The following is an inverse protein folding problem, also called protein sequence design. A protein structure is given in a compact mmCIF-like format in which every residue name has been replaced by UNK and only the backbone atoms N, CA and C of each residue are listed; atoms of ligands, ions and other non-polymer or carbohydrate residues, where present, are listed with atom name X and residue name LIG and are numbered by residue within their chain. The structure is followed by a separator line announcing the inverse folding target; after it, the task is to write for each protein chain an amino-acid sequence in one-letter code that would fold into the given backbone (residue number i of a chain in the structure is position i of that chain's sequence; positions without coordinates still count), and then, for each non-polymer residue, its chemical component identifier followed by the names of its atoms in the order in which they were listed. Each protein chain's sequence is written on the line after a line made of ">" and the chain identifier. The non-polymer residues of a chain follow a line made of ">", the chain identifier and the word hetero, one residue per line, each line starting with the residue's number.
data_IF_509818368216
#
_entry.id   IF_509818368216
#
_cell.length_a   1.000
_cell.length_b   1.000
_cell.length_c   1.000
_cell.angle_alpha   90.00
_cell.angle_beta   90.00
_cell.angle_gamma   90.00
#
_symmetry.space_group_name_H-M   'P 1'
#
loop_
_entity.id
_entity.type
_entity.pdbx_description
1 polymer ?
#
# COMPACT_ATOMS: atom_id res chain seq x y z
N UNK A 1 -22.47 -7.24 9.25
CA UNK A 1 -22.39 -7.14 8.11
C UNK A 1 -21.28 -6.98 7.59
N UNK A 2 -20.23 -8.41 7.40
CA UNK A 2 -18.93 -8.05 7.08
C UNK A 2 -18.57 -7.87 5.62
N UNK A 3 -17.12 -7.77 5.39
CA UNK A 3 -16.54 -7.78 4.22
C UNK A 3 -16.85 -9.04 3.17
N UNK A 4 -17.89 -9.68 3.59
CA UNK A 4 -18.54 -11.40 2.97
C UNK A 4 -19.00 -10.54 1.41
N UNK A 5 -18.89 -9.92 1.03
CA UNK A 5 -19.67 -8.88 -0.28
C UNK A 5 -19.20 -8.53 -1.06
N UNK A 6 -17.90 -8.50 -0.65
CA UNK A 6 -16.45 -7.75 -1.60
C UNK A 6 -16.11 -8.85 -2.30
N UNK A 7 -16.46 -9.47 -3.59
CA UNK A 7 -15.38 -10.15 -3.97
C UNK A 7 -14.19 -9.89 -4.67
N UNK A 8 -13.42 -10.41 -4.27
CA UNK A 8 -11.56 -9.95 -4.71
C UNK A 8 -12.14 -9.51 -5.90
N UNK A 9 -13.04 -10.12 -7.22
CA UNK A 9 -12.88 -9.56 -8.52
C UNK A 9 -13.06 -8.24 -8.88
N UNK A 10 -14.18 -7.95 -7.53
CA UNK A 10 -15.02 -6.53 -8.08
C UNK A 10 -13.94 -5.13 -8.01
N UNK A 11 -12.96 -5.86 -6.75
CA UNK A 11 -11.79 -4.78 -6.42
C UNK A 11 -10.60 -4.74 -8.02
N UNK A 12 -10.24 -6.08 -8.70
CA UNK A 12 -9.94 -5.68 -9.54
C UNK A 12 -10.91 -5.43 -10.88
N UNK A 13 -11.75 -5.61 -11.00
CA UNK A 13 -13.04 -4.59 -11.94
C UNK A 13 -12.52 -2.90 -11.80
N UNK A 14 -12.21 -2.64 -10.62
CA UNK A 14 -12.19 -1.23 -9.71
C UNK A 14 -11.20 -0.80 -9.96
N UNK A 15 -9.62 -1.34 -9.85
CA UNK A 15 -8.82 -1.08 -9.92
C UNK A 15 -8.09 -1.01 -11.65
N UNK A 16 -8.50 -2.13 -12.41
CA UNK A 16 -8.75 -1.80 -13.68
C UNK A 16 -9.46 -0.55 -14.33
N UNK A 17 -10.25 0.54 -13.91
CA UNK A 17 -11.25 1.38 -14.20
C UNK A 17 -10.26 2.68 -13.41
N UNK A 18 -9.90 2.35 -12.65
CA UNK A 18 -8.58 3.57 -11.71
C UNK A 18 -7.33 3.88 -12.83
N UNK A 19 -6.94 2.36 -13.29
CA UNK A 19 -5.89 2.43 -14.26
C UNK A 19 -5.85 2.64 -15.72
N UNK A 20 -7.16 2.87 -15.65
CA UNK A 20 -7.61 3.23 -17.28
C UNK A 20 -8.09 4.51 -16.87
N UNK A 21 -8.26 5.59 -16.22
CA UNK A 21 -8.88 7.04 -15.76
C UNK A 21 -7.37 7.75 -15.63
N UNK A 22 -6.39 7.21 -14.48
CA UNK A 22 -5.80 7.57 -14.33
C UNK A 22 -4.18 7.51 -14.99
N UNK A 23 -4.04 6.40 -15.84
CA UNK A 23 -3.00 5.71 -16.67
C UNK A 23 -1.65 5.11 -15.46
N UNK A 24 -1.03 4.13 -16.42
CA UNK A 24 -0.20 3.55 -14.98
C UNK A 24 1.21 4.23 -15.25
N UNK A 25 1.48 5.39 -16.01
CA UNK A 25 2.18 6.67 -15.55
C UNK A 25 1.93 7.23 -14.48
N UNK A 26 1.04 7.73 -14.13
CA UNK A 26 0.41 8.52 -12.56
C UNK A 26 0.54 7.61 -11.85
N UNK A 27 -0.54 6.46 -11.44
CA UNK A 27 -0.04 5.81 -10.78
C UNK A 27 1.26 5.03 -10.78
N UNK A 28 2.57 4.41 -11.29
CA UNK A 28 3.64 4.66 -10.62
C UNK A 28 4.43 5.58 -9.85
N UNK A 29 4.19 7.06 -10.85
CA UNK A 29 5.14 8.37 -9.73
C UNK A 29 4.39 8.07 -8.38
N UNK A 30 2.93 8.15 -8.18
CA UNK A 30 2.36 8.31 -6.52
C UNK A 30 2.92 7.55 -6.11
N UNK A 31 3.06 6.06 -6.81
CA UNK A 31 3.11 4.77 -6.00
C UNK A 31 4.55 4.83 -5.32
N UNK A 32 5.18 5.10 -6.41
CA UNK A 32 6.71 5.36 -6.02
C UNK A 32 6.83 6.19 -4.50
N UNK A 33 6.20 7.18 -4.66
CA UNK A 33 6.30 8.42 -3.64
C UNK A 33 5.99 7.63 -1.90
N UNK A 34 4.88 7.42 -2.39
CA UNK A 34 3.95 6.55 -1.21
C UNK A 34 4.76 5.64 -0.34
N UNK A 35 5.44 4.95 -1.44
CA UNK A 35 5.76 3.82 -0.89
C UNK A 35 7.27 3.64 -0.17
N UNK A 36 8.19 5.18 -1.16
CA UNK A 36 8.70 5.59 -0.06
C UNK A 36 8.68 5.99 1.01
N UNK A 37 7.45 7.06 0.88
CA UNK A 37 7.03 7.43 2.67
C UNK A 37 6.86 6.04 3.63
N UNK A 38 5.86 5.06 3.11
CA UNK A 38 5.15 3.38 3.96
C UNK A 38 6.42 3.13 4.57
N UNK A 39 7.83 3.11 3.28
CA UNK A 39 8.45 2.16 4.01
C UNK A 39 9.94 2.70 5.18
N UNK A 40 9.83 4.18 5.07
CA UNK A 40 10.47 4.90 5.93
C UNK A 40 9.77 4.87 7.38
N UNK A 41 7.97 4.45 7.61
CA UNK A 41 7.27 4.56 8.47
C UNK A 41 7.42 3.12 9.16
N UNK A 42 7.42 2.06 8.27
CA UNK A 42 7.50 0.74 8.24
C UNK A 42 9.42 0.74 9.52
N UNK A 43 10.40 1.43 9.09
CA UNK A 43 11.69 1.09 8.93
C UNK A 43 11.36 2.13 10.24
N UNK A 44 11.12 2.79 10.33
CA UNK A 44 11.05 3.48 11.94
C UNK A 44 10.10 2.85 13.12
N UNK A 45 9.01 2.42 12.63
CA UNK A 45 8.68 1.09 13.91
C UNK A 45 9.40 -0.26 13.93
N UNK A 46 10.16 -0.44 13.17
CA UNK A 46 10.97 -1.59 12.96
C UNK A 46 12.68 -1.27 13.83
N UNK A 47 12.38 -0.36 14.15
CA UNK A 47 14.26 0.29 14.41
C UNK A 47 13.81 0.29 16.14
N UNK A 48 12.73 0.46 16.70
CA UNK A 48 12.16 0.54 17.76
C UNK A 48 12.42 -1.09 18.73
N UNK A 49 11.30 -2.01 17.71
CA UNK A 49 11.95 -3.18 18.49
C UNK A 49 12.85 -4.16 17.94
N UNK A 50 14.29 -3.18 17.34
CA UNK A 50 15.03 -4.15 17.48
C UNK A 50 16.29 -2.94 18.34
N UNK A 51 15.75 -2.00 18.57
CA UNK A 51 16.49 -1.71 19.86
C UNK A 51 15.95 -1.95 21.32
N UNK A 52 15.56 -3.07 21.28
CA UNK A 52 15.73 -3.18 23.00
C UNK A 52 17.44 -4.62 23.37
N UNK A 53 18.12 -3.43 24.11
CA UNK A 53 19.26 -3.92 24.34
C UNK A 53 18.68 -5.30 25.26
N UNK A 54 19.08 -6.67 24.77
CA UNK A 54 18.83 -8.07 25.55
C UNK A 54 19.94 -7.90 26.57
N UNK A 55 19.60 -6.85 27.58
CA UNK A 55 20.14 -7.39 29.46
C UNK A 55 19.13 -7.44 30.33
#
# INVERSE_FOLDING_TARGET
>A
MGLSGISPLSLFLIFMIIVGLFGTNKLKSIGADLGTAIKQFRDALSSDDKNKPSS
#
